data_IF_207906095124
#
_entry.id   IF_207906095124
#
_cell.length_a   1.000
_cell.length_b   1.000
_cell.length_c   1.000
_cell.angle_alpha   90.00
_cell.angle_beta   90.00
_cell.angle_gamma   90.00
#
_symmetry.space_group_name_H-M   'P 1'
#
loop_
_entity.id
_entity.type
_entity.pdbx_description
1 polymer ?
#
# COMPACT_ATOMS: atom_id res chain seq x y z
N UNK A 1 60.06 -21.82 28.54
CA UNK A 1 58.99 -20.65 28.48
C UNK A 1 58.94 -20.35 26.90
N UNK A 2 57.38 -20.76 27.09
CA UNK A 2 57.16 -20.96 25.58
C UNK A 2 56.23 -19.67 25.36
N UNK A 3 56.59 -18.59 24.34
CA UNK A 3 55.77 -17.61 23.96
C UNK A 3 55.16 -17.56 23.14
N UNK A 4 53.28 -17.83 23.07
CA UNK A 4 52.59 -17.66 22.36
C UNK A 4 52.07 -16.55 21.42
N UNK A 5 52.08 -16.57 20.48
CA UNK A 5 52.19 -15.40 19.53
C UNK A 5 50.20 -14.96 19.39
N UNK A 6 49.37 -14.22 19.78
CA UNK A 6 47.95 -13.94 19.67
C UNK A 6 47.92 -13.28 18.36
N UNK A 7 47.17 -13.49 17.44
CA UNK A 7 47.66 -13.09 15.89
C UNK A 7 46.04 -12.31 16.06
N UNK A 8 46.24 -11.21 16.46
CA UNK A 8 45.01 -9.74 16.62
C UNK A 8 44.64 -10.06 14.84
N UNK A 9 43.21 -10.60 14.62
CA UNK A 9 42.24 -10.80 13.54
C UNK A 9 41.81 -9.31 13.66
N UNK A 10 42.16 -8.36 12.81
CA UNK A 10 42.10 -6.70 12.88
C UNK A 10 40.58 -7.47 11.54
N UNK A 11 39.58 -7.43 12.19
CA UNK A 11 38.09 -7.11 11.90
C UNK A 11 38.08 -5.82 10.84
N UNK A 12 38.53 -5.58 9.41
CA UNK A 12 38.32 -4.81 8.92
C UNK A 12 36.73 -4.29 8.38
N UNK A 13 36.29 -3.83 9.37
CA UNK A 13 34.46 -3.18 8.94
C UNK A 13 35.15 -2.38 8.22
N UNK A 14 34.48 -2.34 6.95
CA UNK A 14 34.45 -1.79 5.69
C UNK A 14 33.47 -0.52 6.13
N UNK A 15 34.06 0.40 6.33
CA UNK A 15 32.97 1.74 6.22
C UNK A 15 32.11 1.68 4.98
N UNK A 16 30.98 1.47 5.27
CA UNK A 16 30.12 1.46 3.54
C UNK A 16 30.03 2.97 3.83
N UNK A 17 29.81 3.53 2.47
CA UNK A 17 29.63 5.01 2.55
C UNK A 17 28.15 5.29 2.86
N UNK A 18 27.39 6.20 3.81
CA UNK A 18 26.49 6.53 4.03
C UNK A 18 25.36 6.26 2.36
N UNK A 19 24.10 5.60 2.67
CA UNK A 19 23.52 5.38 1.29
C UNK A 19 22.92 6.91 1.01
N UNK A 20 22.48 7.41 0.23
CA UNK A 20 21.55 8.34 -0.36
C UNK A 20 20.15 8.01 0.29
N UNK A 21 19.24 9.20 0.39
CA UNK A 21 17.60 9.02 0.60
C UNK A 21 17.11 8.69 -0.10
N UNK A 22 17.45 8.15 -1.68
CA UNK A 22 16.88 7.89 -2.58
C UNK A 22 17.68 5.99 -2.78
N UNK A 23 18.70 5.85 -2.33
CA UNK A 23 19.03 4.68 -2.25
C UNK A 23 18.85 3.80 -0.71
N UNK A 24 18.46 4.54 0.27
CA UNK A 24 17.45 4.20 1.48
C UNK A 24 16.07 3.64 0.98
N UNK A 25 15.48 4.50 0.09
CA UNK A 25 14.56 4.49 0.21
C UNK A 25 14.18 3.02 -0.80
N UNK A 26 15.02 3.37 -1.82
CA UNK A 26 15.01 1.73 -2.72
C UNK A 26 15.22 0.70 -2.17
N UNK A 27 16.18 0.50 -1.38
CA UNK A 27 16.30 -0.65 -0.52
C UNK A 27 15.70 -1.22 0.36
N UNK A 28 14.89 -0.03 0.84
CA UNK A 28 13.44 -0.29 1.78
C UNK A 28 12.26 -0.63 0.84
N UNK A 29 12.11 -0.06 -0.23
CA UNK A 29 11.21 -0.37 -1.10
C UNK A 29 11.58 -1.71 -1.44
N UNK A 30 12.78 -2.56 -1.65
CA UNK A 30 12.78 -3.82 -2.11
C UNK A 30 12.79 -4.64 -0.92
N UNK A 31 12.91 -4.61 0.22
CA UNK A 31 12.91 -5.14 1.44
C UNK A 31 11.25 -5.65 1.91
N UNK A 32 10.36 -4.46 1.27
CA UNK A 32 8.86 -4.83 1.78
C UNK A 32 8.05 -5.98 0.85
N UNK A 33 8.47 -6.15 -0.56
CA UNK A 33 7.75 -6.30 -1.59
C UNK A 33 7.66 -7.77 -1.19
N UNK A 34 6.66 -8.31 -1.61
CA UNK A 34 6.28 -9.76 -1.19
C UNK A 34 7.18 -10.50 -2.35
N UNK A 35 7.53 -11.15 -2.35
CA UNK A 35 8.79 -12.07 -2.79
C UNK A 35 7.60 -12.91 -3.93
N UNK A 36 6.49 -13.18 -3.74
CA UNK A 36 5.67 -14.03 -4.70
C UNK A 36 4.78 -13.17 -5.34
N UNK A 37 4.67 -13.15 -6.93
CA UNK A 37 3.18 -12.66 -6.95
C UNK A 37 1.99 -13.58 -7.37
N UNK A 38 0.87 -13.39 -6.93
CA UNK A 38 0.04 -14.61 -6.83
C UNK A 38 -0.24 -14.55 -8.70
N UNK A 39 -0.10 -15.82 -9.32
CA UNK A 39 -0.75 -15.70 -10.59
C UNK A 39 -2.83 -15.63 -10.48
N UNK A 40 -2.80 -14.90 -11.57
CA UNK A 40 -4.91 -14.75 -11.66
C UNK A 40 -5.19 -16.16 -11.27
N UNK A 41 -4.51 -17.60 -11.61
CA UNK A 41 -5.30 -18.32 -11.25
C UNK A 41 -4.90 -19.46 -10.02
N UNK A 42 -4.49 -18.58 -9.22
CA UNK A 42 -3.78 -19.22 -7.73
C UNK A 42 -5.11 -18.71 -7.03
N UNK A 43 -5.77 -17.41 -7.66
CA UNK A 43 -6.48 -16.42 -6.57
C UNK A 43 -7.76 -17.46 -6.10
N UNK A 44 -8.02 -17.77 -4.97
CA UNK A 44 -9.38 -18.34 -4.74
C UNK A 44 -10.55 -17.14 -4.56
N UNK A 45 -11.50 -17.04 -5.10
CA UNK A 45 -12.43 -15.65 -5.18
C UNK A 45 -12.96 -15.98 -3.49
N UNK A 46 -12.90 -15.49 -2.57
CA UNK A 46 -13.14 -14.80 -1.04
C UNK A 46 -14.24 -15.46 -0.92
N UNK A 47 -15.34 -15.92 0.55
CA UNK A 47 -16.24 -15.90 0.32
C UNK A 47 -17.22 -14.55 0.57
N UNK A 48 -18.31 -14.09 0.53
CA UNK A 48 -19.05 -12.82 0.27
C UNK A 48 -19.63 -12.60 1.52
N UNK A 49 -18.68 -12.50 2.43
CA UNK A 49 -18.95 -12.37 3.74
C UNK A 49 -17.37 -11.98 4.76
N UNK A 50 -17.89 -11.08 5.21
CA UNK A 50 -16.71 -10.66 6.31
C UNK A 50 -16.20 -11.56 7.22
N UNK A 51 -14.70 -11.82 7.60
CA UNK A 51 -14.73 -12.64 8.73
C UNK A 51 -14.73 -11.92 10.05
N UNK A 52 -14.23 -12.71 11.23
CA UNK A 52 -14.61 -12.52 12.03
C UNK A 52 -13.84 -11.04 12.32
N UNK A 53 -12.29 -11.40 12.04
CA UNK A 53 -11.49 -10.28 12.21
C UNK A 53 -11.57 -8.71 11.35
N UNK A 54 -12.35 -8.96 10.47
CA UNK A 54 -12.88 -7.98 9.86
C UNK A 54 -13.89 -7.18 10.27
N UNK A 55 -14.77 -7.86 10.80
CA UNK A 55 -16.13 -7.30 11.83
C UNK A 55 -15.86 -7.08 12.88
N UNK A 56 -14.69 -6.87 13.56
CA UNK A 56 -13.97 -6.41 14.52
C UNK A 56 -13.37 -4.89 13.86
N UNK A 57 -12.34 -4.97 12.60
CA UNK A 57 -12.33 -3.93 12.27
C UNK A 57 -13.12 -3.26 12.23
N UNK A 58 -14.45 -3.51 11.44
CA UNK A 58 -15.32 -2.30 10.67
C UNK A 58 -16.42 -2.68 11.75
N UNK A 59 -16.67 -2.61 13.25
CA UNK A 59 -17.30 -2.73 13.87
C UNK A 59 -18.78 -1.57 14.38
N UNK A 60 -18.21 -0.44 13.64
CA UNK A 60 -18.93 0.67 13.67
C UNK A 60 -19.60 1.17 12.32
N UNK A 61 -19.12 0.54 11.47
CA UNK A 61 -19.01 0.29 9.90
C UNK A 61 -20.64 -0.31 9.25
N UNK A 62 -20.01 -1.65 9.94
CA UNK A 62 -21.40 -3.22 9.75
C UNK A 62 -22.74 -2.66 10.12
N UNK A 63 -22.78 -1.72 11.10
CA UNK A 63 -24.17 -1.09 11.59
C UNK A 63 -24.73 -0.26 10.42
N UNK A 64 -24.41 0.31 9.43
CA UNK A 64 -24.54 1.31 9.01
C UNK A 64 -25.33 0.80 7.37
N UNK A 65 -26.63 0.97 7.34
CA UNK A 65 -27.38 0.36 6.11
C UNK A 65 -26.29 0.41 5.10
N UNK A 66 -26.68 -1.14 4.09
CA UNK A 66 -25.68 -1.56 3.09
C UNK A 66 -23.85 -1.08 3.26
N UNK A 67 -23.69 -0.90 3.98
CA UNK A 67 -22.23 -0.46 4.30
C UNK A 67 -21.46 -1.63 4.31
N UNK A 68 -22.44 -3.11 4.49
CA UNK A 68 -21.57 -4.72 5.01
C UNK A 68 -21.08 -5.08 3.61
N UNK A 69 -21.85 -5.10 2.92
CA UNK A 69 -22.55 -5.07 1.42
C UNK A 69 -21.51 -4.18 0.71
N UNK A 70 -20.92 -3.03 0.59
CA UNK A 70 -20.23 -2.44 0.09
C UNK A 70 -18.57 -2.79 0.51
N UNK A 71 -18.27 -3.30 1.59
CA UNK A 71 -17.37 -3.76 2.47
C UNK A 71 -16.95 -4.66 1.68
N UNK A 72 -17.66 -5.57 1.91
CA UNK A 72 -17.55 -7.08 0.89
C UNK A 72 -17.00 -6.71 -0.34
N UNK A 73 -17.44 -6.40 -1.02
CA UNK A 73 -17.67 -5.65 -2.26
C UNK A 73 -16.11 -5.47 -2.60
N UNK A 74 -15.59 -4.31 -1.57
CA UNK A 74 -14.44 -3.49 -2.47
C UNK A 74 -13.49 -4.71 -1.77
N UNK A 75 -13.34 -5.34 -0.84
CA UNK A 75 -12.69 -6.45 -0.60
C UNK A 75 -12.23 -7.85 -1.04
N UNK A 76 -13.83 -8.16 -2.04
CA UNK A 76 -13.61 -9.04 -3.32
C UNK A 76 -12.68 -8.27 -4.07
N UNK A 77 -12.98 -7.20 -5.05
CA UNK A 77 -12.53 -6.12 -5.96
C UNK A 77 -11.07 -6.14 -5.40
N UNK A 78 -10.69 -5.38 -4.34
CA UNK A 78 -9.21 -5.64 -4.12
C UNK A 78 -8.32 -7.52 -4.49
N UNK A 79 -9.07 -8.27 -3.80
CA UNK A 79 -8.38 -9.75 -4.21
C UNK A 79 -8.32 -10.12 -5.28
N UNK A 80 -8.84 -9.66 -6.01
CA UNK A 80 -8.91 -9.90 -7.47
C UNK A 80 -8.54 -9.40 -8.26
N UNK A 81 -7.78 -7.55 -7.55
CA UNK A 81 -6.89 -7.07 -8.28
C UNK A 81 -5.64 -7.65 -8.10
N UNK A 82 -5.36 -8.38 -7.01
CA UNK A 82 -4.17 -8.81 -6.56
C UNK A 82 -2.99 -9.32 -7.55
N UNK A 83 -3.21 -9.75 -8.48
CA UNK A 83 -2.54 -10.48 -9.92
C UNK A 83 -2.55 -9.49 -11.08
N UNK A 84 -2.97 -8.07 -10.72
CA UNK A 84 -2.62 -6.98 -11.40
C UNK A 84 -1.36 -6.48 -11.04
N UNK A 85 -0.30 -5.93 -12.08
CA UNK A 85 0.46 -5.48 -12.13
C UNK A 85 0.84 -4.01 -12.32
N UNK A 86 -0.41 -3.42 -12.52
CA UNK A 86 -0.75 -1.93 -12.67
C UNK A 86 -1.94 -1.38 -11.95
N UNK A 87 -2.06 -0.47 -11.42
CA UNK A 87 -2.83 -0.10 -10.65
C UNK A 87 -4.22 0.80 -11.28
N UNK A 88 -4.93 0.10 -11.80
CA UNK A 88 -5.78 0.35 -12.71
C UNK A 88 -7.38 -0.38 -12.58
N UNK A 89 -7.13 -1.58 -11.37
CA UNK A 89 -7.98 -2.04 -10.46
C UNK A 89 -7.64 -1.82 -8.80
N UNK A 90 -8.69 -2.65 -8.27
CA UNK A 90 -8.89 -2.79 -6.85
C UNK A 90 -8.64 -1.22 -6.20
N UNK A 91 -8.73 0.03 -6.90
CA UNK A 91 -8.84 1.55 -6.56
C UNK A 91 -10.43 1.40 -5.89
N UNK A 92 -10.20 1.54 -4.57
CA UNK A 92 -11.84 2.63 -3.60
C UNK A 92 -11.53 3.72 -3.78
N UNK A 93 -12.91 4.44 -3.79
CA UNK A 93 -13.29 5.74 -3.70
C UNK A 93 -13.95 5.78 -2.15
N UNK A 94 -13.71 6.27 -0.91
CA UNK A 94 -14.37 6.29 -0.01
C UNK A 94 -15.28 7.88 -0.28
N UNK A 95 -16.84 8.32 -0.25
CA UNK A 95 -17.11 9.29 0.11
C UNK A 95 -18.21 9.01 1.03
N UNK A 96 -18.42 10.66 1.42
CA UNK A 96 -19.56 11.22 2.72
C UNK A 96 -19.17 12.24 2.85
N UNK A 97 -20.37 13.11 3.72
CA UNK A 97 -19.34 14.63 4.74
C UNK A 97 -18.58 14.84 5.36
N UNK A 98 -18.86 15.55 5.98
CA UNK A 98 -17.46 16.12 6.55
C UNK A 98 -17.82 15.09 8.06
N UNK A 99 -16.99 14.72 8.40
CA UNK A 99 -16.97 14.15 9.79
C UNK A 99 -17.70 12.93 9.89
N UNK A 100 -17.78 12.57 8.85
CA UNK A 100 -18.61 10.34 8.66
C UNK A 100 -17.73 9.39 8.84
N UNK A 101 -16.41 9.73 9.23
CA UNK A 101 -15.76 9.11 9.66
C UNK A 101 -15.12 8.43 8.45
N UNK A 102 -14.86 9.24 7.63
CA UNK A 102 -14.08 8.49 6.19
C UNK A 102 -12.69 8.15 6.67
N UNK A 103 -11.92 8.59 7.43
CA UNK A 103 -10.81 8.69 7.52
C UNK A 103 -10.30 7.42 8.72
N UNK A 104 -11.59 7.35 9.02
CA UNK A 104 -11.16 5.50 9.97
C UNK A 104 -11.94 4.98 9.47
N UNK A 105 -12.68 5.05 8.69
CA UNK A 105 -12.91 3.75 7.62
C UNK A 105 -12.03 3.20 6.69
N UNK A 106 -10.78 3.84 6.10
CA UNK A 106 -10.03 3.92 5.53
C UNK A 106 -8.91 3.28 6.80
N UNK A 107 -8.62 3.91 7.22
CA UNK A 107 -7.41 3.52 8.90
C UNK A 107 -8.11 1.91 8.64
N UNK A 108 -9.15 1.63 8.74
CA UNK A 108 -9.53 0.34 9.09
C UNK A 108 -9.44 -0.90 7.92
N UNK A 109 -10.21 -0.55 6.85
CA UNK A 109 -9.48 -1.22 5.46
C UNK A 109 -8.14 -1.32 4.85
N UNK A 110 -6.88 -0.42 5.05
CA UNK A 110 -5.97 -1.08 4.96
C UNK A 110 -5.47 -2.15 5.84
N UNK A 111 -5.38 -1.99 7.13
CA UNK A 111 -5.32 -3.92 7.47
C UNK A 111 -5.96 -4.85 6.62
N UNK A 112 -7.66 -4.59 6.96
CA UNK A 112 -8.05 -5.69 6.42
C UNK A 112 -7.53 -6.26 4.98
N UNK A 113 -6.95 -5.28 3.94
CA UNK A 113 -6.51 -5.41 2.66
C UNK A 113 -5.20 -5.90 2.54
N UNK A 114 -4.50 -5.75 3.77
CA UNK A 114 -3.02 -6.42 4.22
C UNK A 114 -2.95 -7.41 4.70
N UNK A 115 -3.79 -7.99 5.19
CA UNK A 115 -4.31 -9.36 5.72
C UNK A 115 -4.89 -10.28 4.26
N UNK A 116 -6.11 -9.40 3.80
CA UNK A 116 -6.29 -10.46 2.34
C UNK A 116 -5.40 -10.87 1.86
N UNK A 117 -4.06 -10.02 1.42
CA UNK A 117 -3.54 -10.03 0.72
C UNK A 117 -1.56 -10.52 0.68
N UNK A 118 -1.80 -10.59 2.00
CA UNK A 118 -0.58 -11.17 2.96
C UNK A 118 0.50 -10.36 2.70
N UNK A 119 0.10 -8.69 3.04
CA UNK A 119 0.91 -7.77 2.90
C UNK A 119 1.79 -7.50 3.99
N UNK A 120 2.84 -6.88 4.16
CA UNK A 120 3.31 -5.69 5.19
C UNK A 120 2.25 -4.57 5.50
N UNK A 121 1.86 -3.94 6.37
CA UNK A 121 0.60 -2.50 6.23
C UNK A 121 1.82 -1.76 6.53
N UNK A 122 3.27 -1.63 5.78
CA UNK A 122 4.24 -0.45 6.15
C UNK A 122 3.86 0.32 5.05
N UNK A 123 3.19 0.45 4.11
CA UNK A 123 3.53 1.13 3.08
C UNK A 123 2.19 2.00 2.70
N UNK A 124 1.89 3.27 3.74
CA UNK A 124 1.07 4.13 3.46
C UNK A 124 1.17 5.35 3.27
N UNK A 125 0.82 6.18 2.35
CA UNK A 125 1.09 7.42 2.26
C UNK A 125 0.04 8.13 2.04
N UNK A 126 0.04 8.76 3.37
CA UNK A 126 -1.12 10.19 3.12
C UNK A 126 -1.13 11.45 2.46
N UNK A 127 -1.65 11.53 1.66
CA UNK A 127 -1.73 12.92 0.94
C UNK A 127 -2.70 13.57 0.85
N UNK A 128 -2.78 15.20 0.62
CA UNK A 128 -3.77 15.74 0.77
C UNK A 128 -4.07 16.27 -0.70
N UNK A 129 -4.89 16.70 -1.77
CA UNK A 129 -5.17 16.73 -3.17
C UNK A 129 -4.57 17.97 -3.25
N UNK A 130 -4.36 19.11 -3.03
CA UNK A 130 -3.79 20.15 -3.40
C UNK A 130 -2.45 20.26 -3.04
N UNK A 131 -2.11 19.34 -1.98
CA UNK A 131 -0.32 18.95 -2.43
C UNK A 131 0.20 18.33 -3.22
N UNK A 132 -1.02 17.11 -3.91
CA UNK A 132 -0.27 16.45 -4.56
C UNK A 132 -0.59 17.08 -6.06
N UNK A 133 -1.43 17.95 -5.89
CA UNK A 133 -1.38 18.41 -7.12
C UNK A 133 0.07 19.21 -7.83
N UNK A 134 0.97 19.69 -6.80
CA UNK A 134 2.03 20.25 -6.74
C UNK A 134 3.05 18.88 -7.03
N UNK A 135 3.35 17.92 -6.68
CA UNK A 135 4.15 17.00 -7.00
C UNK A 135 4.11 16.03 -8.09
N UNK A 136 5.42 15.73 -8.39
CA UNK A 136 5.80 14.79 -9.57
C UNK A 136 4.85 13.30 -9.37
N UNK A 137 3.77 13.27 -10.15
CA UNK A 137 3.20 12.00 -9.73
C UNK A 137 3.85 10.54 -10.27
N UNK A 138 4.63 10.44 -11.48
CA UNK A 138 5.25 9.34 -12.03
C UNK A 138 5.97 8.98 -10.63
N UNK A 139 6.62 9.83 -10.44
CA UNK A 139 8.01 9.50 -8.98
C UNK A 139 7.13 9.19 -7.30
N UNK A 140 6.28 9.83 -7.14
CA UNK A 140 5.18 9.33 -5.80
C UNK A 140 4.26 8.26 -6.22
N UNK A 141 4.41 7.70 -7.43
CA UNK A 141 3.40 6.45 -7.59
C UNK A 141 4.87 5.49 -7.55
N UNK A 142 5.70 5.78 -8.58
CA UNK A 142 6.87 4.64 -8.44
C UNK A 142 7.59 4.23 -7.12
N UNK A 143 7.20 5.34 -6.40
CA UNK A 143 7.76 4.95 -4.92
C UNK A 143 7.01 3.98 -3.88
N UNK A 144 5.84 4.27 -4.65
CA UNK A 144 4.58 3.65 -3.41
C UNK A 144 3.97 2.20 -4.42
N UNK A 145 5.07 1.52 -5.15
CA UNK A 145 4.73 0.16 -5.64
C UNK A 145 4.65 -0.69 -5.18
N UNK A 146 3.55 -1.10 -5.24
CA UNK A 146 2.79 -2.27 -3.88
C UNK A 146 2.30 -1.82 -2.63
N UNK A 147 2.04 -0.38 -2.37
CA UNK A 147 2.14 0.11 -1.21
C UNK A 147 0.41 0.13 -1.72
N UNK A 148 0.06 1.50 -0.95
CA UNK A 148 -1.14 2.27 -0.35
C UNK A 148 -0.74 3.88 -0.87
N UNK A 149 -1.79 4.56 -1.74
CA UNK A 149 -1.55 6.11 -1.94
C UNK A 149 -3.12 6.45 -1.58
N UNK A 150 -3.29 7.40 -0.19
CA UNK A 150 -4.68 7.72 0.46
C UNK A 150 -4.49 9.16 -0.27
N UNK A 151 -5.42 9.65 -0.49
CA UNK A 151 -5.73 11.20 -1.48
C UNK A 151 -6.88 11.65 -0.37
N UNK A 152 -6.80 12.38 0.44
CA UNK A 152 -7.48 12.89 1.15
C UNK A 152 -8.18 14.29 0.49
N UNK A 153 -9.19 14.77 0.36
CA UNK A 153 -9.92 15.75 -0.57
C UNK A 153 -9.84 15.61 -1.54
N UNK A 154 -10.44 14.60 -1.89
CA UNK A 154 -10.02 14.33 -3.92
C UNK A 154 -10.81 14.74 -4.90
N UNK A 155 -11.35 15.91 -4.33
CA UNK A 155 -12.31 16.78 -5.22
C UNK A 155 -11.71 17.65 -5.39
N UNK A 156 -10.38 18.01 -4.84
CA UNK A 156 -9.94 19.15 -4.96
C UNK A 156 -8.60 18.94 -5.82
N UNK A 157 -8.57 17.76 -6.57
CA UNK A 157 -7.51 17.51 -7.53
C UNK A 157 -7.73 17.88 -8.94
N UNK A 158 -6.86 18.43 -9.18
CA UNK A 158 -7.21 19.10 -10.55
C UNK A 158 -6.92 18.27 -12.21
N UNK A 159 -7.69 18.35 -13.01
CA UNK A 159 -7.61 17.63 -13.57
C UNK A 159 -6.38 17.23 -14.31
N UNK A 160 -5.21 18.48 -14.32
CA UNK A 160 -3.84 17.30 -15.23
C UNK A 160 -3.61 16.49 -13.95
N UNK A 161 -3.65 16.84 -12.52
CA UNK A 161 -3.36 15.64 -11.56
C UNK A 161 -3.44 13.91 -12.32
N UNK A 162 -5.27 14.61 -12.21
CA UNK A 162 -5.91 13.33 -12.49
C UNK A 162 -5.51 12.40 -13.58
N UNK A 163 -5.20 13.27 -14.80
CA UNK A 163 -4.81 12.86 -16.14
C UNK A 163 -3.65 11.66 -15.68
N UNK A 164 -2.24 12.48 -15.31
CA UNK A 164 -0.86 12.10 -15.06
C UNK A 164 -0.88 10.81 -13.70
N UNK A 165 -2.50 11.06 -13.00
CA UNK A 165 -2.14 9.25 -11.84
C UNK A 165 -2.89 8.41 -13.00
N UNK A 166 -3.80 8.91 -13.84
CA UNK A 166 -4.24 7.96 -14.71
C UNK A 166 -3.07 7.29 -15.52
N UNK A 167 -2.28 7.88 -16.27
CA UNK A 167 -1.06 7.49 -16.70
C UNK A 167 -0.34 6.70 -16.32
N UNK A 168 0.49 7.15 -14.98
CA UNK A 168 1.07 6.59 -14.21
C UNK A 168 0.44 5.12 -13.81
N UNK A 169 -0.72 5.10 -13.30
CA UNK A 169 -1.61 3.68 -13.45
C UNK A 169 -1.44 2.81 -14.22
N UNK A 170 -1.25 3.16 -15.44
CA UNK A 170 -1.02 2.40 -16.48
C UNK A 170 0.12 1.48 -16.87
N UNK A 171 1.10 1.69 -15.82
CA UNK A 171 2.33 1.33 -15.97
C UNK A 171 2.74 0.45 -15.05
N UNK A 172 3.50 -0.54 -15.18
CA UNK A 172 3.66 -1.62 -13.60
C UNK A 172 3.60 -1.05 -12.37
N UNK A 173 3.17 -1.12 -11.42
CA UNK A 173 2.69 -0.54 -10.04
C UNK A 173 2.91 -1.65 -9.11
N UNK A 174 2.98 -2.85 -9.36
CA UNK A 174 2.91 -3.87 -8.33
C UNK A 174 1.39 -3.89 -7.19
N UNK A 175 0.72 -3.55 -7.70
CA UNK A 175 -0.66 -4.08 -7.05
C UNK A 175 -0.87 -2.44 -6.18
N UNK A 176 -0.05 -0.84 -6.74
CA UNK A 176 -0.16 0.19 -5.46
C UNK A 176 -1.42 0.53 -5.94
#
# INVERSE_FOLDING_TARGET
SEFTDEEEVEEQTEDAAPLSEEEELEQFIDSIQPKEKRNPSDIVPREKNLTDDEKKLFTYFVKVPGMKDQLISALCDVQMAAADKTSKTGNVIVMGGRETGKTRLIASLIPAICKELNLPASRVAYVFADQLNEMDIAKVVGKLSGGFLVIENANQLTQETVDMLDKAMEFRTDGL
#
